data_IF_451074064445
#
_entry.id   IF_451074064445
#
_cell.length_a   1.000
_cell.length_b   1.000
_cell.length_c   1.000
_cell.angle_alpha   90.00
_cell.angle_beta   90.00
_cell.angle_gamma   90.00
#
_symmetry.space_group_name_H-M   'P 1'
#
loop_
_entity.id
_entity.type
_entity.pdbx_description
1 polymer ?
2 non-polymer ?
3 water ?
#
# COMPACT_ATOMS: atom_id res chain seq x y z
N UNK A 6 -17.99 20.79 20.73
CA UNK A 6 -17.08 21.36 19.71
C UNK A 6 -15.73 21.73 20.32
N UNK A 7 -14.65 21.44 19.58
CA UNK A 7 -13.27 21.69 20.02
C UNK A 7 -12.77 23.02 19.43
N UNK A 8 -11.90 23.72 20.17
CA UNK A 8 -11.55 25.11 19.84
C UNK A 8 -10.17 25.53 20.34
N UNK A 9 -9.36 26.10 19.43
CA UNK A 9 -8.08 26.74 19.81
C UNK A 9 -8.30 27.93 20.75
N UNK A 10 -7.39 28.11 21.70
CA UNK A 10 -7.53 29.14 22.76
C UNK A 10 -7.39 30.59 22.24
N UNK A 11 -6.55 30.78 21.23
CA UNK A 11 -6.32 32.10 20.60
C UNK A 11 -5.80 31.93 19.15
N UNK A 12 -5.58 33.03 18.40
CA UNK A 12 -4.93 32.93 17.09
C UNK A 12 -3.51 32.35 17.14
N UNK A 13 -3.31 31.24 16.42
CA UNK A 13 -2.09 30.42 16.50
C UNK A 13 -1.57 30.19 15.07
N UNK A 14 -0.24 30.12 14.87
CA UNK A 14 0.27 29.79 13.54
C UNK A 14 -0.17 28.42 13.06
N UNK A 15 -0.38 28.28 11.75
CA UNK A 15 -0.86 27.01 11.16
C UNK A 15 0.13 25.85 11.44
N UNK A 16 1.43 26.12 11.41
CA UNK A 16 2.45 25.06 11.67
C UNK A 16 2.71 24.71 13.15
N UNK A 17 2.03 25.39 14.06
CA UNK A 17 1.99 25.03 15.50
C UNK A 17 0.84 24.04 15.72
N UNK A 18 -0.36 24.44 15.27
CA UNK A 18 -1.59 23.62 15.35
C UNK A 18 -1.41 22.30 14.57
N UNK A 19 -0.90 22.38 13.34
CA UNK A 19 -0.65 21.22 12.47
C UNK A 19 0.86 21.04 12.33
N UNK A 20 1.48 20.25 13.24
CA UNK A 20 2.95 20.11 13.18
C UNK A 20 3.52 19.41 11.94
N UNK A 21 2.73 18.56 11.28
CA UNK A 21 3.15 17.94 10.02
C UNK A 21 3.19 18.99 8.89
N UNK A 22 4.37 19.27 8.30
CA UNK A 22 4.45 20.31 7.24
C UNK A 22 3.53 20.09 6.03
N UNK A 23 3.36 18.83 5.60
CA UNK A 23 2.44 18.50 4.49
C UNK A 23 0.99 18.84 4.82
N UNK A 24 0.56 18.50 6.03
CA UNK A 24 -0.81 18.78 6.44
C UNK A 24 -1.01 20.28 6.71
N UNK A 25 -0.01 20.92 7.32
CA UNK A 25 0.08 22.38 7.45
C UNK A 25 -0.09 23.06 6.11
N UNK A 26 0.59 22.56 5.07
CA UNK A 26 0.46 23.13 3.73
C UNK A 26 -0.98 23.03 3.19
N UNK A 27 -1.63 21.90 3.47
CA UNK A 27 -3.02 21.69 3.03
C UNK A 27 -4.01 22.63 3.76
N UNK A 28 -3.80 22.88 5.05
CA UNK A 28 -4.64 23.85 5.81
C UNK A 28 -4.40 25.30 5.37
N UNK A 29 -3.14 25.63 5.05
CA UNK A 29 -2.78 26.93 4.47
C UNK A 29 -3.57 27.21 3.19
N UNK A 30 -3.65 26.21 2.30
CA UNK A 30 -4.43 26.34 1.06
C UNK A 30 -5.95 26.42 1.32
N UNK A 31 -6.45 25.54 2.18
CA UNK A 31 -7.88 25.50 2.53
C UNK A 31 -8.38 26.78 3.24
N UNK A 32 -7.52 27.44 4.01
CA UNK A 32 -7.84 28.72 4.69
C UNK A 32 -7.48 29.98 3.88
N UNK A 33 -6.94 29.81 2.67
CA UNK A 33 -6.53 30.92 1.81
C UNK A 33 -5.33 31.74 2.28
N UNK A 34 -4.53 31.21 3.20
CA UNK A 34 -3.37 31.96 3.74
C UNK A 34 -2.15 31.87 2.83
N UNK A 35 -1.21 32.80 3.03
CA UNK A 35 0.02 32.91 2.21
C UNK A 35 1.11 31.92 2.63
N UNK A 36 1.29 31.76 3.95
CA UNK A 36 2.39 30.97 4.54
C UNK A 36 1.89 30.09 5.70
N UNK A 37 2.53 28.93 5.90
CA UNK A 37 2.24 28.04 7.05
C UNK A 37 2.58 28.67 8.41
N UNK A 38 3.47 29.67 8.43
CA UNK A 38 3.73 30.48 9.62
C UNK A 38 2.63 31.51 9.93
N UNK A 39 1.67 31.73 9.03
CA UNK A 39 0.57 32.70 9.27
C UNK A 39 -0.41 32.16 10.31
N UNK A 40 -1.02 33.11 11.02
CA UNK A 40 -2.02 32.84 12.04
C UNK A 40 -3.35 32.43 11.40
N UNK A 41 -4.11 31.58 12.09
CA UNK A 41 -5.52 31.32 11.78
C UNK A 41 -6.35 31.45 13.06
N UNK A 42 -7.61 31.89 12.89
CA UNK A 42 -8.60 31.89 13.98
C UNK A 42 -9.29 30.53 13.97
N UNK A 43 -10.07 30.26 15.02
CA UNK A 43 -10.93 29.07 15.05
C UNK A 43 -12.01 29.11 13.96
N UNK A 44 -12.53 30.30 13.68
CA UNK A 44 -13.47 30.51 12.55
C UNK A 44 -12.92 30.08 11.18
N UNK A 45 -11.63 30.33 10.93
CA UNK A 45 -10.95 29.85 9.70
C UNK A 45 -10.92 28.33 9.63
N UNK A 46 -10.58 27.71 10.76
CA UNK A 46 -10.60 26.25 10.89
C UNK A 46 -12.02 25.67 10.75
N UNK A 47 -13.01 26.33 11.36
CA UNK A 47 -14.43 25.91 11.24
C UNK A 47 -15.02 26.01 9.81
N UNK A 48 -14.40 26.83 8.94
CA UNK A 48 -14.77 26.93 7.52
C UNK A 48 -14.16 25.90 6.57
N UNK A 49 -13.30 25.00 7.07
CA UNK A 49 -12.72 23.92 6.24
C UNK A 49 -13.72 22.77 6.16
N UNK A 50 -14.31 22.58 4.98
CA UNK A 50 -15.25 21.48 4.73
C UNK A 50 -14.53 20.21 4.26
N UNK A 51 -13.53 20.36 3.40
CA UNK A 51 -12.76 19.25 2.83
C UNK A 51 -11.27 19.54 2.91
N UNK A 52 -10.49 18.50 3.16
CA UNK A 52 -9.03 18.60 3.27
C UNK A 52 -8.42 17.40 2.52
N UNK A 53 -7.50 17.70 1.60
CA UNK A 53 -6.83 16.69 0.78
C UNK A 53 -5.32 16.88 0.84
N UNK A 54 -4.61 15.79 1.16
CA UNK A 54 -3.14 15.75 1.22
C UNK A 54 -2.64 14.36 0.78
N UNK A 55 -3.19 13.89 -0.35
CA UNK A 55 -2.86 12.63 -1.04
C UNK A 55 -1.37 12.59 -1.36
N UNK A 56 -0.68 11.55 -0.93
CA UNK A 56 0.70 11.26 -1.36
C UNK A 56 1.74 12.38 -1.11
N UNK A 57 1.71 12.97 0.09
CA UNK A 57 2.56 14.10 0.46
C UNK A 57 3.41 13.87 1.71
N UNK A 58 3.52 12.62 2.16
CA UNK A 58 4.36 12.28 3.26
C UNK A 58 3.84 12.67 4.64
N UNK A 59 2.53 12.73 4.84
CA UNK A 59 1.92 13.03 6.15
C UNK A 59 2.19 11.86 7.12
N UNK A 60 2.80 12.17 8.25
CA UNK A 60 3.06 11.18 9.32
C UNK A 60 2.24 11.37 10.59
N UNK A 61 1.60 12.53 10.76
CA UNK A 61 0.72 12.78 11.90
C UNK A 61 -0.37 13.76 11.51
N UNK A 62 -1.59 13.48 11.99
CA UNK A 62 -2.75 14.32 11.74
C UNK A 62 -3.15 15.14 12.97
N UNK A 63 -2.22 15.34 13.90
CA UNK A 63 -2.39 16.31 15.00
C UNK A 63 -2.86 17.66 14.46
N UNK A 64 -3.85 18.24 15.12
CA UNK A 64 -4.49 19.48 14.69
C UNK A 64 -5.84 19.30 14.02
N UNK A 65 -6.08 18.12 13.43
CA UNK A 65 -7.34 17.81 12.75
C UNK A 65 -8.55 17.92 13.68
N UNK A 66 -8.34 17.64 14.98
CA UNK A 66 -9.39 17.75 16.00
C UNK A 66 -10.10 19.10 16.05
N UNK A 67 -9.41 20.16 15.60
CA UNK A 67 -9.95 21.53 15.57
C UNK A 67 -10.82 21.79 14.34
N UNK A 68 -10.78 20.91 13.34
CA UNK A 68 -11.60 21.05 12.14
C UNK A 68 -12.99 20.45 12.42
N UNK A 69 -13.80 21.18 13.20
CA UNK A 69 -15.12 20.70 13.69
C UNK A 69 -16.09 20.32 12.58
N UNK A 70 -16.15 21.15 11.53
CA UNK A 70 -17.11 20.99 10.43
C UNK A 70 -16.52 20.26 9.20
N UNK A 71 -15.40 19.53 9.38
CA UNK A 71 -14.78 18.73 8.32
C UNK A 71 -15.77 17.64 7.86
N UNK A 72 -15.97 17.56 6.55
CA UNK A 72 -16.90 16.65 5.88
C UNK A 72 -16.13 15.55 5.11
N UNK A 73 -15.07 15.92 4.39
CA UNK A 73 -14.26 15.00 3.59
C UNK A 73 -12.78 15.08 3.95
N UNK A 74 -12.15 13.94 4.17
CA UNK A 74 -10.72 13.87 4.47
C UNK A 74 -10.06 12.85 3.54
N UNK A 75 -9.15 13.34 2.70
CA UNK A 75 -8.49 12.55 1.67
C UNK A 75 -7.02 12.48 2.05
N UNK A 76 -6.60 11.34 2.58
CA UNK A 76 -5.25 11.13 3.10
C UNK A 76 -4.60 9.87 2.56
N UNK A 77 -5.01 9.47 1.34
CA UNK A 77 -4.44 8.31 0.65
C UNK A 77 -2.91 8.40 0.49
N UNK A 78 -2.24 7.25 0.68
CA UNK A 78 -0.81 7.09 0.40
C UNK A 78 0.10 8.00 1.21
N UNK A 79 -0.22 8.13 2.50
CA UNK A 79 0.64 8.80 3.46
C UNK A 79 1.20 7.74 4.42
N UNK A 80 1.85 8.16 5.51
CA UNK A 80 2.42 7.23 6.47
C UNK A 80 1.87 7.52 7.85
N UNK A 81 0.56 7.58 7.96
CA UNK A 81 -0.14 7.92 9.20
C UNK A 81 -0.29 6.63 10.00
N UNK A 82 0.07 6.66 11.29
CA UNK A 82 -0.06 5.52 12.21
C UNK A 82 -1.11 5.72 13.33
N UNK A 83 -1.51 6.96 13.62
CA UNK A 83 -2.37 7.30 14.78
C UNK A 83 -3.58 8.12 14.32
N UNK A 84 -4.76 7.58 14.51
CA UNK A 84 -6.03 8.23 14.12
C UNK A 84 -6.74 8.91 15.28
N UNK A 85 -6.09 8.97 16.45
CA UNK A 85 -6.67 9.59 17.66
C UNK A 85 -7.24 11.01 17.45
N UNK A 86 -6.56 11.88 16.66
CA UNK A 86 -7.09 13.23 16.41
C UNK A 86 -8.45 13.33 15.69
N UNK A 87 -8.85 12.26 14.98
CA UNK A 87 -10.20 12.15 14.38
C UNK A 87 -11.36 11.84 15.34
N UNK A 88 -11.08 11.36 16.57
CA UNK A 88 -12.07 10.68 17.46
C UNK A 88 -13.40 11.36 17.63
N UNK A 89 -13.34 12.67 17.84
CA UNK A 89 -14.52 13.48 18.22
C UNK A 89 -15.11 14.28 17.07
N UNK A 90 -14.61 14.09 15.85
CA UNK A 90 -15.22 14.69 14.67
C UNK A 90 -16.61 14.09 14.45
N UNK A 91 -17.60 14.96 14.30
CA UNK A 91 -19.02 14.57 14.25
C UNK A 91 -19.70 14.73 12.88
N UNK A 92 -19.07 15.42 11.92
CA UNK A 92 -19.63 15.69 10.58
C UNK A 92 -18.86 15.08 9.38
N UNK A 93 -17.78 14.32 9.64
CA UNK A 93 -17.02 13.64 8.57
C UNK A 93 -17.90 12.56 7.93
N UNK A 94 -18.11 12.65 6.61
CA UNK A 94 -18.85 11.63 5.82
C UNK A 94 -17.98 10.81 4.85
N UNK A 95 -16.82 11.35 4.49
CA UNK A 95 -15.89 10.74 3.54
C UNK A 95 -14.52 10.69 4.20
N UNK A 96 -14.01 9.49 4.45
CA UNK A 96 -12.68 9.29 5.03
C UNK A 96 -11.86 8.33 4.15
N UNK A 97 -10.78 8.83 3.54
CA UNK A 97 -9.93 8.05 2.64
C UNK A 97 -8.56 7.93 3.27
N UNK A 98 -8.25 6.72 3.75
CA UNK A 98 -7.01 6.41 4.45
C UNK A 98 -6.19 5.32 3.79
N UNK A 99 -6.55 4.96 2.55
CA UNK A 99 -5.85 3.94 1.74
C UNK A 99 -4.31 4.09 1.73
N UNK A 100 -3.59 2.98 1.95
CA UNK A 100 -2.13 2.96 1.91
C UNK A 100 -1.40 3.34 3.19
N UNK A 101 -2.12 3.85 4.21
CA UNK A 101 -1.51 4.26 5.47
C UNK A 101 -1.27 3.05 6.36
N UNK A 102 -0.13 2.99 7.07
CA UNK A 102 0.15 1.83 7.94
C UNK A 102 -0.65 1.88 9.26
N UNK A 103 -1.97 1.76 9.19
CA UNK A 103 -2.85 1.93 10.35
C UNK A 103 -2.76 0.81 11.37
N UNK A 104 -2.77 -0.44 10.90
CA UNK A 104 -2.67 -1.67 11.70
C UNK A 104 -3.97 -2.04 12.40
N UNK A 105 -4.65 -1.05 12.95
CA UNK A 105 -6.03 -1.19 13.41
C UNK A 105 -6.78 0.11 13.16
N UNK A 106 -8.10 0.06 13.24
CA UNK A 106 -8.96 1.26 13.08
C UNK A 106 -9.87 1.47 14.31
N UNK A 107 -9.36 1.18 15.51
CA UNK A 107 -10.13 1.37 16.77
C UNK A 107 -10.61 2.81 16.94
N UNK A 108 -9.76 3.76 16.55
CA UNK A 108 -10.05 5.18 16.70
C UNK A 108 -11.24 5.72 15.89
N UNK A 109 -11.73 5.00 14.89
CA UNK A 109 -12.87 5.48 14.10
C UNK A 109 -14.25 4.95 14.53
N UNK A 110 -14.29 4.08 15.54
CA UNK A 110 -15.54 3.42 15.96
C UNK A 110 -16.68 4.38 16.37
N UNK A 111 -16.32 5.57 16.85
CA UNK A 111 -17.29 6.62 17.20
C UNK A 111 -17.72 7.52 16.05
N UNK A 112 -17.10 7.41 14.89
CA UNK A 112 -17.40 8.31 13.76
C UNK A 112 -18.67 7.84 13.01
N UNK A 113 -19.83 7.93 13.68
CA UNK A 113 -21.12 7.41 13.16
C UNK A 113 -21.60 8.10 11.88
N UNK A 114 -21.18 9.35 11.66
CA UNK A 114 -21.51 10.10 10.44
C UNK A 114 -20.91 9.58 9.12
N UNK A 115 -19.90 8.68 9.18
CA UNK A 115 -19.18 8.23 7.96
C UNK A 115 -20.07 7.45 6.99
N UNK A 116 -20.13 7.93 5.74
CA UNK A 116 -20.84 7.28 4.62
C UNK A 116 -19.89 6.53 3.67
N UNK A 117 -18.70 7.07 3.42
CA UNK A 117 -17.71 6.46 2.51
C UNK A 117 -16.40 6.30 3.29
N UNK A 118 -15.90 5.06 3.35
CA UNK A 118 -14.68 4.74 4.10
C UNK A 118 -13.75 3.90 3.24
N UNK A 119 -12.53 4.38 3.02
CA UNK A 119 -11.52 3.63 2.26
C UNK A 119 -10.35 3.23 3.16
N UNK A 120 -10.27 1.92 3.43
CA UNK A 120 -9.22 1.32 4.25
C UNK A 120 -8.37 0.31 3.46
N UNK A 121 -8.29 0.50 2.14
CA UNK A 121 -7.42 -0.28 1.25
C UNK A 121 -5.96 -0.23 1.70
N UNK A 122 -5.32 -1.39 1.83
CA UNK A 122 -3.86 -1.48 2.13
C UNK A 122 -3.49 -0.71 3.40
N UNK A 123 -4.22 -0.97 4.49
CA UNK A 123 -3.96 -0.32 5.78
C UNK A 123 -3.35 -1.25 6.83
N UNK A 124 -2.95 -2.45 6.39
CA UNK A 124 -2.38 -3.50 7.24
C UNK A 124 -3.29 -3.88 8.40
N UNK A 125 -4.60 -3.85 8.18
CA UNK A 125 -5.58 -4.27 9.20
C UNK A 125 -5.89 -5.76 9.08
N UNK A 126 -6.20 -6.37 10.21
CA UNK A 126 -6.65 -7.76 10.28
C UNK A 126 -8.10 -7.91 10.76
N UNK A 127 -8.70 -6.83 11.26
CA UNK A 127 -9.89 -6.88 12.10
C UNK A 127 -10.75 -5.64 11.78
N UNK A 128 -12.03 -5.83 11.49
CA UNK A 128 -12.98 -4.71 11.21
C UNK A 128 -14.06 -4.52 12.30
N UNK A 129 -13.83 -5.11 13.48
CA UNK A 129 -14.72 -4.97 14.62
C UNK A 129 -15.12 -3.52 14.97
N UNK A 130 -14.17 -2.55 14.92
CA UNK A 130 -14.54 -1.14 15.15
C UNK A 130 -15.55 -0.51 14.17
N UNK A 131 -15.75 -1.12 13.01
CA UNK A 131 -16.70 -0.58 12.03
C UNK A 131 -18.19 -0.89 12.35
N UNK A 132 -18.47 -1.83 13.27
CA UNK A 132 -19.87 -2.26 13.53
C UNK A 132 -20.87 -1.17 13.90
N UNK A 133 -20.39 -0.07 14.50
CA UNK A 133 -21.22 1.09 14.85
C UNK A 133 -21.43 2.15 13.77
N UNK A 134 -20.78 1.97 12.62
CA UNK A 134 -20.81 2.93 11.50
C UNK A 134 -22.03 2.62 10.62
N UNK A 135 -23.19 2.85 11.21
CA UNK A 135 -24.49 2.45 10.66
C UNK A 135 -24.91 3.22 9.39
N UNK A 136 -24.31 4.38 9.17
CA UNK A 136 -24.54 5.16 7.93
C UNK A 136 -23.62 4.82 6.75
N UNK A 137 -22.76 3.81 6.90
CA UNK A 137 -21.76 3.47 5.86
C UNK A 137 -22.47 2.94 4.60
N UNK A 138 -22.16 3.55 3.46
CA UNK A 138 -22.71 3.22 2.14
C UNK A 138 -21.66 2.57 1.23
N UNK A 139 -20.42 3.07 1.29
CA UNK A 139 -19.30 2.63 0.46
C UNK A 139 -18.13 2.25 1.40
N UNK A 140 -17.70 1.00 1.32
CA UNK A 140 -16.62 0.50 2.13
C UNK A 140 -15.58 -0.23 1.29
N UNK A 141 -14.34 0.22 1.33
CA UNK A 141 -13.21 -0.49 0.71
C UNK A 141 -12.33 -1.10 1.80
N UNK A 142 -12.21 -2.43 1.78
CA UNK A 142 -11.37 -3.19 2.70
C UNK A 142 -10.28 -4.02 2.00
N UNK A 143 -9.97 -3.69 0.75
CA UNK A 143 -9.09 -4.49 -0.11
C UNK A 143 -7.65 -4.47 0.34
N UNK A 144 -6.93 -5.56 0.08
CA UNK A 144 -5.46 -5.63 0.27
C UNK A 144 -5.06 -5.49 1.76
N UNK A 145 -5.79 -6.19 2.61
CA UNK A 145 -5.51 -6.32 4.03
C UNK A 145 -5.37 -7.81 4.36
N UNK A 146 -5.51 -8.20 5.63
CA UNK A 146 -5.48 -9.61 6.02
C UNK A 146 -6.69 -9.92 6.89
N UNK A 147 -7.86 -9.51 6.41
CA UNK A 147 -9.13 -9.63 7.12
C UNK A 147 -9.68 -11.03 6.85
N UNK A 148 -10.14 -11.68 7.91
CA UNK A 148 -10.78 -12.99 7.85
C UNK A 148 -12.27 -12.88 8.12
N UNK A 149 -12.66 -12.22 9.21
CA UNK A 149 -14.04 -12.22 9.72
C UNK A 149 -14.81 -10.97 9.26
N UNK A 150 -15.97 -11.19 8.61
CA UNK A 150 -16.88 -10.11 8.15
C UNK A 150 -18.05 -9.91 9.12
N UNK A 151 -18.11 -10.69 10.22
CA UNK A 151 -19.22 -10.58 11.20
C UNK A 151 -19.59 -9.14 11.62
N UNK A 152 -18.59 -8.26 11.87
CA UNK A 152 -18.90 -6.87 12.24
C UNK A 152 -19.63 -6.02 11.21
N UNK A 153 -19.64 -6.42 9.92
CA UNK A 153 -20.41 -5.72 8.88
C UNK A 153 -21.91 -6.03 8.83
N UNK A 154 -22.38 -7.07 9.54
CA UNK A 154 -23.76 -7.58 9.42
C UNK A 154 -24.87 -6.54 9.65
N UNK A 155 -24.63 -5.62 10.57
CA UNK A 155 -25.54 -4.52 10.85
C UNK A 155 -25.41 -3.29 9.96
N UNK A 156 -24.47 -3.30 9.00
CA UNK A 156 -24.26 -2.15 8.10
C UNK A 156 -25.22 -2.23 6.91
N UNK A 157 -26.50 -2.03 7.23
CA UNK A 157 -27.61 -2.24 6.30
C UNK A 157 -27.78 -1.15 5.24
N UNK A 158 -27.06 -0.03 5.35
CA UNK A 158 -26.99 0.98 4.27
C UNK A 158 -25.92 0.74 3.19
N UNK A 159 -25.15 -0.34 3.30
CA UNK A 159 -24.04 -0.60 2.36
C UNK A 159 -24.56 -0.87 0.93
N UNK A 160 -24.10 -0.06 -0.02
CA UNK A 160 -24.34 -0.24 -1.47
C UNK A 160 -23.14 -0.84 -2.19
N UNK A 161 -21.92 -0.51 -1.75
CA UNK A 161 -20.66 -0.92 -2.39
C UNK A 161 -19.75 -1.48 -1.32
N UNK A 162 -19.37 -2.75 -1.47
CA UNK A 162 -18.42 -3.42 -0.56
C UNK A 162 -17.30 -4.05 -1.37
N UNK A 163 -16.06 -3.66 -1.08
CA UNK A 163 -14.90 -4.20 -1.72
C UNK A 163 -14.02 -4.86 -0.66
N UNK A 164 -13.82 -6.17 -0.78
CA UNK A 164 -13.06 -6.99 0.16
C UNK A 164 -12.03 -7.90 -0.52
N UNK A 165 -11.60 -7.53 -1.72
CA UNK A 165 -10.62 -8.32 -2.49
C UNK A 165 -9.25 -8.38 -1.83
N UNK A 166 -8.51 -9.46 -2.09
CA UNK A 166 -7.18 -9.69 -1.50
C UNK A 166 -7.21 -9.65 0.04
N UNK A 167 -8.05 -10.49 0.61
CA UNK A 167 -8.10 -10.72 2.04
C UNK A 167 -8.07 -12.25 2.27
N UNK A 168 -8.53 -12.74 3.43
CA UNK A 168 -8.58 -14.16 3.74
C UNK A 168 -10.01 -14.55 4.17
N UNK A 169 -11.02 -13.92 3.57
CA UNK A 169 -12.41 -14.11 3.93
C UNK A 169 -12.85 -15.50 3.46
N UNK A 170 -13.49 -16.26 4.34
CA UNK A 170 -14.04 -17.60 4.01
C UNK A 170 -15.55 -17.79 4.20
N UNK A 171 -16.25 -16.76 4.69
CA UNK A 171 -17.65 -16.87 5.06
C UNK A 171 -18.34 -15.56 4.65
N UNK A 172 -19.30 -15.63 3.73
CA UNK A 172 -20.10 -14.47 3.30
C UNK A 172 -21.45 -14.35 4.04
N UNK A 173 -21.71 -15.23 4.99
CA UNK A 173 -22.94 -15.19 5.80
C UNK A 173 -23.26 -13.83 6.44
N UNK A 174 -22.24 -13.08 6.94
CA UNK A 174 -22.51 -11.72 7.45
C UNK A 174 -23.10 -10.72 6.44
N UNK A 175 -22.98 -11.01 5.14
CA UNK A 175 -23.53 -10.14 4.09
C UNK A 175 -25.03 -10.38 3.77
N UNK A 176 -25.64 -11.42 4.36
CA UNK A 176 -27.02 -11.85 4.05
C UNK A 176 -28.12 -10.77 4.16
N UNK A 177 -27.95 -9.84 5.11
CA UNK A 177 -28.94 -8.77 5.36
C UNK A 177 -28.59 -7.41 4.72
N UNK A 178 -27.50 -7.33 3.95
CA UNK A 178 -27.09 -6.08 3.29
C UNK A 178 -27.82 -5.95 1.95
N UNK A 179 -29.13 -5.71 2.04
CA UNK A 179 -30.05 -5.78 0.89
C UNK A 179 -29.92 -4.65 -0.12
N UNK A 180 -29.24 -3.56 0.24
CA UNK A 180 -28.96 -2.47 -0.70
C UNK A 180 -27.71 -2.68 -1.58
N UNK A 181 -26.93 -3.74 -1.36
CA UNK A 181 -25.67 -3.95 -2.10
C UNK A 181 -25.89 -4.13 -3.61
N UNK A 182 -25.26 -3.26 -4.40
CA UNK A 182 -25.18 -3.39 -5.85
C UNK A 182 -23.83 -3.93 -6.35
N UNK A 183 -22.75 -3.71 -5.60
CA UNK A 183 -21.42 -4.22 -5.96
C UNK A 183 -20.78 -4.95 -4.79
N UNK A 184 -20.38 -6.20 -5.06
CA UNK A 184 -19.52 -6.96 -4.16
C UNK A 184 -18.29 -7.33 -4.94
N UNK A 185 -17.14 -6.80 -4.54
CA UNK A 185 -15.86 -7.16 -5.13
C UNK A 185 -15.08 -7.96 -4.11
N UNK A 186 -14.82 -9.23 -4.41
CA UNK A 186 -14.21 -10.18 -3.48
C UNK A 186 -13.19 -11.11 -4.13
N UNK A 187 -12.48 -10.62 -5.15
CA UNK A 187 -11.41 -11.41 -5.82
C UNK A 187 -10.30 -11.76 -4.81
N UNK A 188 -9.82 -13.01 -4.85
CA UNK A 188 -8.64 -13.45 -4.09
C UNK A 188 -8.94 -13.46 -2.57
N UNK A 189 -9.75 -14.44 -2.20
CA UNK A 189 -10.19 -14.71 -0.84
C UNK A 189 -10.25 -16.24 -0.67
N UNK A 190 -10.93 -16.73 0.35
CA UNK A 190 -11.09 -18.17 0.58
C UNK A 190 -12.58 -18.54 0.57
N UNK A 191 -13.33 -17.97 -0.39
CA UNK A 191 -14.78 -18.16 -0.46
C UNK A 191 -15.06 -19.47 -1.21
N UNK A 192 -15.89 -20.33 -0.64
CA UNK A 192 -16.43 -21.53 -1.34
C UNK A 192 -17.94 -21.62 -1.46
N UNK A 193 -18.67 -21.07 -0.49
CA UNK A 193 -20.13 -21.08 -0.46
C UNK A 193 -20.53 -19.64 -0.75
N UNK A 194 -21.33 -19.42 -1.79
CA UNK A 194 -21.93 -18.08 -2.07
C UNK A 194 -23.46 -18.06 -1.87
N UNK A 195 -23.99 -19.04 -1.13
CA UNK A 195 -25.43 -19.08 -0.75
C UNK A 195 -25.99 -17.78 -0.18
N UNK A 196 -25.22 -17.08 0.70
CA UNK A 196 -25.66 -15.76 1.20
C UNK A 196 -26.07 -14.72 0.16
N UNK A 197 -25.47 -14.77 -1.03
CA UNK A 197 -25.72 -13.78 -2.09
C UNK A 197 -27.12 -13.88 -2.69
N UNK A 198 -27.79 -15.02 -2.54
CA UNK A 198 -29.19 -15.20 -3.02
C UNK A 198 -30.23 -14.25 -2.39
N UNK A 199 -29.97 -13.78 -1.16
CA UNK A 199 -30.82 -12.78 -0.49
C UNK A 199 -30.37 -11.32 -0.74
N UNK A 200 -29.48 -11.09 -1.72
CA UNK A 200 -29.04 -9.75 -2.13
C UNK A 200 -29.59 -9.47 -3.54
N UNK A 201 -30.87 -9.03 -3.64
CA UNK A 201 -31.52 -8.92 -4.96
C UNK A 201 -31.04 -7.79 -5.90
N UNK A 202 -30.38 -6.77 -5.35
CA UNK A 202 -29.96 -5.61 -6.13
C UNK A 202 -28.54 -5.71 -6.71
N UNK A 203 -27.87 -6.87 -6.53
CA UNK A 203 -26.50 -7.08 -7.01
C UNK A 203 -26.42 -6.93 -8.53
N UNK A 204 -25.58 -5.99 -8.96
CA UNK A 204 -25.27 -5.73 -10.36
C UNK A 204 -23.93 -6.38 -10.75
N UNK A 205 -22.92 -6.21 -9.90
CA UNK A 205 -21.54 -6.61 -10.19
C UNK A 205 -21.01 -7.43 -9.03
N UNK A 206 -20.64 -8.68 -9.30
CA UNK A 206 -20.08 -9.59 -8.30
C UNK A 206 -18.73 -10.09 -8.82
N UNK A 207 -17.64 -9.73 -8.16
CA UNK A 207 -16.31 -10.16 -8.56
C UNK A 207 -15.85 -11.21 -7.58
N UNK A 208 -15.70 -12.45 -8.06
CA UNK A 208 -15.31 -13.60 -7.22
C UNK A 208 -14.17 -14.43 -7.83
N UNK A 209 -13.24 -13.78 -8.53
CA UNK A 209 -12.07 -14.48 -9.12
C UNK A 209 -11.15 -15.02 -8.03
N UNK A 210 -10.42 -16.10 -8.32
CA UNK A 210 -9.44 -16.71 -7.38
C UNK A 210 -10.04 -17.00 -6.00
N UNK A 211 -11.23 -17.59 -6.02
CA UNK A 211 -11.87 -18.17 -4.86
C UNK A 211 -12.06 -19.66 -5.19
N UNK A 212 -12.73 -20.41 -4.31
CA UNK A 212 -12.85 -21.87 -4.44
C UNK A 212 -14.32 -22.26 -4.52
N UNK A 213 -14.99 -21.76 -5.56
CA UNK A 213 -16.45 -21.84 -5.74
C UNK A 213 -16.80 -22.93 -6.76
N UNK A 214 -17.68 -23.86 -6.35
CA UNK A 214 -18.21 -24.95 -7.19
C UNK A 214 -19.65 -24.72 -7.67
N UNK A 215 -20.48 -24.14 -6.80
CA UNK A 215 -21.93 -24.06 -6.99
C UNK A 215 -22.32 -22.58 -7.14
N UNK A 216 -22.79 -22.19 -8.33
CA UNK A 216 -23.29 -20.82 -8.58
C UNK A 216 -24.84 -20.71 -8.66
N UNK A 217 -25.55 -21.75 -8.19
CA UNK A 217 -27.02 -21.72 -8.03
C UNK A 217 -27.61 -20.50 -7.28
N UNK A 218 -26.95 -20.03 -6.19
CA UNK A 218 -27.47 -18.84 -5.48
C UNK A 218 -27.55 -17.55 -6.31
N UNK A 219 -26.81 -17.49 -7.42
CA UNK A 219 -26.90 -16.40 -8.39
C UNK A 219 -28.02 -16.53 -9.43
N UNK A 220 -28.55 -17.75 -9.62
CA UNK A 220 -29.53 -18.06 -10.69
C UNK A 220 -30.77 -17.16 -10.71
N UNK A 221 -31.26 -16.78 -9.53
CA UNK A 221 -32.46 -15.93 -9.39
C UNK A 221 -32.24 -14.41 -9.28
N UNK A 222 -30.98 -13.99 -9.12
CA UNK A 222 -30.63 -12.57 -9.07
C UNK A 222 -30.81 -11.96 -10.47
N UNK A 223 -31.80 -11.07 -10.60
CA UNK A 223 -32.27 -10.59 -11.90
C UNK A 223 -31.67 -9.25 -12.36
N UNK A 224 -30.92 -8.55 -11.49
CA UNK A 224 -30.24 -7.28 -11.88
C UNK A 224 -28.75 -7.45 -12.19
N UNK A 225 -28.29 -8.69 -12.34
CA UNK A 225 -26.87 -9.04 -12.38
C UNK A 225 -26.35 -8.73 -13.77
N UNK A 226 -25.38 -7.82 -13.88
CA UNK A 226 -24.66 -7.57 -15.14
C UNK A 226 -23.48 -8.51 -15.32
N UNK A 227 -22.70 -8.77 -14.26
CA UNK A 227 -21.51 -9.62 -14.35
C UNK A 227 -21.16 -10.30 -13.03
N UNK A 228 -20.84 -11.59 -13.14
CA UNK A 228 -20.17 -12.35 -12.09
C UNK A 228 -18.86 -12.83 -12.70
N UNK A 229 -17.74 -12.69 -11.99
CA UNK A 229 -16.46 -13.18 -12.47
C UNK A 229 -15.95 -14.30 -11.57
N UNK A 230 -15.32 -15.30 -12.18
CA UNK A 230 -14.65 -16.40 -11.47
C UNK A 230 -13.33 -16.74 -12.15
N UNK A 231 -12.52 -17.57 -11.51
CA UNK A 231 -11.47 -18.36 -12.18
C UNK A 231 -11.52 -19.82 -11.71
N UNK B 5 18.38 -20.84 -18.56
CA UNK B 5 19.27 -20.43 -19.69
C UNK B 5 18.61 -19.34 -20.55
N UNK B 6 17.54 -19.70 -21.28
CA UNK B 6 16.85 -18.79 -22.21
C UNK B 6 15.50 -19.36 -22.66
N UNK B 7 14.41 -18.63 -22.38
CA UNK B 7 13.03 -19.11 -22.58
C UNK B 7 12.45 -18.53 -23.88
N UNK B 8 11.56 -19.29 -24.54
CA UNK B 8 11.11 -18.97 -25.91
C UNK B 8 9.72 -19.52 -26.24
N UNK B 9 8.82 -18.64 -26.73
CA UNK B 9 7.53 -19.05 -27.30
C UNK B 9 7.71 -19.98 -28.50
N UNK B 10 6.84 -20.98 -28.64
CA UNK B 10 6.97 -22.02 -29.68
C UNK B 10 6.74 -21.50 -31.10
N UNK B 11 5.83 -20.52 -31.25
CA UNK B 11 5.53 -19.91 -32.54
C UNK B 11 4.97 -18.48 -32.35
N UNK B 12 4.67 -17.74 -33.45
CA UNK B 12 3.96 -16.46 -33.33
C UNK B 12 2.58 -16.58 -32.68
N UNK B 13 2.40 -15.85 -31.57
CA UNK B 13 1.23 -15.97 -30.69
C UNK B 13 0.65 -14.57 -30.46
N UNK B 14 -0.69 -14.43 -30.33
CA UNK B 14 -1.24 -13.13 -29.95
C UNK B 14 -0.73 -12.64 -28.58
N UNK B 15 -0.58 -11.32 -28.45
CA UNK B 15 -0.05 -10.73 -27.20
C UNK B 15 -0.96 -11.06 -25.98
N UNK B 16 -2.28 -11.08 -26.17
CA UNK B 16 -3.22 -11.40 -25.07
C UNK B 16 -3.41 -12.90 -24.72
N UNK B 17 -2.72 -13.78 -25.44
CA UNK B 17 -2.57 -15.21 -25.11
C UNK B 17 -1.36 -15.41 -24.20
N UNK B 18 -0.22 -14.89 -24.65
CA UNK B 18 1.06 -14.92 -23.90
C UNK B 18 0.92 -14.18 -22.57
N UNK B 19 0.36 -12.97 -22.61
CA UNK B 19 0.13 -12.12 -21.43
C UNK B 19 -1.37 -12.07 -21.18
N UNK B 20 -1.91 -13.02 -20.37
CA UNK B 20 -3.36 -13.04 -20.17
C UNK B 20 -3.95 -11.82 -19.42
N UNK B 21 -3.16 -11.13 -18.60
CA UNK B 21 -3.61 -9.92 -17.93
C UNK B 21 -3.76 -8.78 -18.96
N UNK B 22 -4.99 -8.23 -19.18
CA UNK B 22 -5.17 -7.19 -20.22
C UNK B 22 -4.31 -5.94 -20.05
N UNK B 23 -4.12 -5.50 -18.80
CA UNK B 23 -3.26 -4.34 -18.50
C UNK B 23 -1.80 -4.59 -18.89
N UNK B 24 -1.30 -5.79 -18.59
CA UNK B 24 0.10 -6.12 -18.93
C UNK B 24 0.24 -6.35 -20.43
N UNK B 25 -0.76 -7.02 -21.03
CA UNK B 25 -0.90 -7.13 -22.48
C UNK B 25 -0.83 -5.78 -23.17
N UNK B 26 -1.56 -4.80 -22.64
CA UNK B 26 -1.54 -3.43 -23.18
C UNK B 26 -0.12 -2.80 -23.13
N UNK B 27 0.61 -3.06 -22.04
CA UNK B 27 1.99 -2.55 -21.89
C UNK B 27 2.97 -3.21 -22.89
N UNK B 28 2.82 -4.51 -23.15
CA UNK B 28 3.63 -5.20 -24.18
C UNK B 28 3.30 -4.75 -25.62
N UNK B 29 2.01 -4.50 -25.88
CA UNK B 29 1.53 -3.93 -27.14
C UNK B 29 2.24 -2.60 -27.45
N UNK B 30 2.32 -1.72 -26.45
CA UNK B 30 3.02 -0.44 -26.62
C UNK B 30 4.55 -0.61 -26.78
N UNK B 31 5.15 -1.44 -25.93
CA UNK B 31 6.59 -1.75 -25.99
C UNK B 31 7.06 -2.41 -27.30
N UNK B 32 6.21 -3.22 -27.93
CA UNK B 32 6.49 -3.87 -29.23
C UNK B 32 6.02 -3.07 -30.46
N UNK B 33 5.42 -1.89 -30.25
CA UNK B 33 4.90 -1.04 -31.31
C UNK B 33 3.66 -1.55 -32.05
N UNK B 34 2.94 -2.53 -31.50
CA UNK B 34 1.79 -3.13 -32.19
C UNK B 34 0.52 -2.28 -32.03
N UNK B 35 -0.44 -2.53 -32.91
CA UNK B 35 -1.71 -1.78 -32.93
C UNK B 35 -2.72 -2.26 -31.89
N UNK B 36 -2.83 -3.58 -31.72
CA UNK B 36 -3.85 -4.24 -30.88
C UNK B 36 -3.25 -5.38 -30.04
N UNK B 37 -3.81 -5.60 -28.85
CA UNK B 37 -3.42 -6.75 -28.00
C UNK B 37 -3.72 -8.13 -28.62
N UNK B 38 -4.67 -8.18 -29.56
CA UNK B 38 -4.92 -9.38 -30.39
C UNK B 38 -3.87 -9.63 -31.49
N UNK B 39 -2.96 -8.67 -31.76
CA UNK B 39 -1.92 -8.86 -32.77
C UNK B 39 -0.86 -9.86 -32.32
N UNK B 40 -0.27 -10.53 -33.32
CA UNK B 40 0.80 -11.51 -33.12
C UNK B 40 2.12 -10.79 -32.78
N UNK B 41 2.96 -11.46 -31.98
CA UNK B 41 4.35 -11.08 -31.77
C UNK B 41 5.23 -12.34 -31.96
N UNK B 42 6.45 -12.12 -32.43
CA UNK B 42 7.48 -13.15 -32.49
C UNK B 42 8.23 -13.13 -31.15
N UNK B 43 9.06 -14.16 -30.92
CA UNK B 43 9.99 -14.17 -29.78
C UNK B 43 11.01 -13.01 -29.86
N UNK B 44 11.45 -12.69 -31.08
CA UNK B 44 12.31 -11.52 -31.35
C UNK B 44 11.74 -10.18 -30.88
N UNK B 45 10.42 -9.98 -31.05
CA UNK B 45 9.73 -8.78 -30.53
C UNK B 45 9.80 -8.74 -29.00
N UNK B 46 9.53 -9.88 -28.37
CA UNK B 46 9.63 -10.02 -26.91
C UNK B 46 11.08 -9.83 -26.41
N UNK B 47 12.06 -10.38 -27.13
CA UNK B 47 13.49 -10.21 -26.80
C UNK B 47 14.01 -8.75 -26.95
N UNK B 48 13.32 -7.92 -27.73
CA UNK B 48 13.60 -6.47 -27.82
C UNK B 48 12.96 -5.55 -26.78
N UNK B 49 12.20 -6.10 -25.82
CA UNK B 49 11.65 -5.31 -24.72
C UNK B 49 12.71 -5.17 -23.62
N UNK B 50 13.24 -3.97 -23.46
CA UNK B 50 14.21 -3.66 -22.39
C UNK B 50 13.53 -3.26 -21.10
N UNK B 51 12.48 -2.45 -21.18
CA UNK B 51 11.75 -1.92 -20.02
C UNK B 51 10.26 -2.08 -20.22
N UNK B 52 9.55 -2.39 -19.14
CA UNK B 52 8.10 -2.57 -19.17
C UNK B 52 7.52 -1.86 -17.94
N UNK B 53 6.53 -1.00 -18.19
CA UNK B 53 5.89 -0.19 -17.14
C UNK B 53 4.38 -0.36 -17.22
N UNK B 54 3.77 -0.73 -16.09
CA UNK B 54 2.32 -0.88 -15.95
C UNK B 54 1.88 -0.46 -14.53
N UNK B 55 2.39 0.71 -14.11
CA UNK B 55 2.08 1.39 -12.82
C UNK B 55 0.59 1.62 -12.69
N UNK B 56 -0.03 1.13 -11.62
CA UNK B 56 -1.39 1.48 -11.23
C UNK B 56 -2.48 1.21 -12.29
N UNK B 57 -2.43 0.03 -12.90
CA UNK B 57 -3.31 -0.37 -13.99
C UNK B 57 -4.10 -1.66 -13.72
N UNK B 58 -4.11 -2.12 -12.47
CA UNK B 58 -4.89 -3.28 -12.10
C UNK B 58 -4.31 -4.62 -12.55
N UNK B 59 -2.99 -4.73 -12.67
CA UNK B 59 -2.33 -6.01 -13.03
C UNK B 59 -2.49 -7.01 -11.86
N UNK B 60 -3.07 -8.18 -12.13
CA UNK B 60 -3.20 -9.26 -11.15
C UNK B 60 -2.32 -10.47 -11.41
N UNK B 61 -1.74 -10.59 -12.61
CA UNK B 61 -0.83 -11.69 -12.93
C UNK B 61 0.21 -11.23 -13.95
N UNK B 62 1.46 -11.62 -13.71
CA UNK B 62 2.57 -11.33 -14.62
C UNK B 62 2.97 -12.55 -15.47
N UNK B 63 2.07 -13.52 -15.63
CA UNK B 63 2.24 -14.61 -16.61
C UNK B 63 2.61 -14.04 -17.97
N UNK B 64 3.61 -14.66 -18.62
CA UNK B 64 4.16 -14.20 -19.89
C UNK B 64 5.48 -13.44 -19.76
N UNK B 65 5.75 -12.83 -18.59
CA UNK B 65 7.02 -12.10 -18.31
C UNK B 65 8.25 -12.99 -18.49
N UNK B 66 8.11 -14.30 -18.21
CA UNK B 66 9.20 -15.28 -18.37
C UNK B 66 9.85 -15.28 -19.78
N UNK B 67 9.07 -14.88 -20.79
CA UNK B 67 9.54 -14.80 -22.19
C UNK B 67 10.32 -13.52 -22.49
N UNK B 68 10.27 -12.52 -21.60
CA UNK B 68 11.02 -11.28 -21.79
C UNK B 68 12.44 -11.48 -21.27
N UNK B 69 13.24 -12.21 -22.06
CA UNK B 69 14.61 -12.66 -21.66
C UNK B 69 15.56 -11.50 -21.33
N UNK B 70 15.51 -10.45 -22.16
CA UNK B 70 16.40 -9.28 -22.04
C UNK B 70 15.79 -8.08 -21.27
N UNK B 71 14.74 -8.32 -20.49
CA UNK B 71 14.10 -7.29 -19.65
C UNK B 71 15.12 -6.77 -18.63
N UNK B 72 15.24 -5.44 -18.54
CA UNK B 72 16.18 -4.72 -17.67
C UNK B 72 15.43 -3.99 -16.53
N UNK B 73 14.32 -3.32 -16.84
CA UNK B 73 13.53 -2.56 -15.86
C UNK B 73 12.08 -3.02 -15.86
N UNK B 74 11.52 -3.31 -14.69
CA UNK B 74 10.11 -3.70 -14.55
C UNK B 74 9.48 -2.79 -13.49
N UNK B 75 8.50 -1.99 -13.93
CA UNK B 75 7.84 -0.99 -13.10
C UNK B 75 6.39 -1.41 -12.94
N UNK B 76 6.07 -1.99 -11.77
CA UNK B 76 4.76 -2.58 -11.48
C UNK B 76 4.16 -2.10 -10.18
N UNK B 77 4.55 -0.89 -9.76
CA UNK B 77 4.00 -0.25 -8.58
C UNK B 77 2.46 -0.16 -8.60
N UNK B 78 1.87 -0.42 -7.43
CA UNK B 78 0.43 -0.23 -7.16
C UNK B 78 -0.50 -1.08 -8.04
N UNK B 79 -0.13 -2.33 -8.20
CA UNK B 79 -0.97 -3.33 -8.83
C UNK B 79 -1.38 -4.34 -7.76
N UNK B 80 -2.00 -5.45 -8.15
CA UNK B 80 -2.46 -6.45 -7.21
C UNK B 80 -1.84 -7.82 -7.55
N UNK B 81 -0.53 -7.83 -7.70
CA UNK B 81 0.19 -9.05 -8.11
C UNK B 81 0.45 -9.86 -6.84
N UNK B 82 0.14 -11.15 -6.86
CA UNK B 82 0.39 -12.07 -5.74
C UNK B 82 1.49 -13.11 -6.00
N UNK B 83 1.84 -13.37 -7.27
CA UNK B 83 2.73 -14.50 -7.65
C UNK B 83 3.86 -13.98 -8.53
N UNK B 84 5.09 -14.09 -8.02
CA UNK B 84 6.28 -13.62 -8.73
C UNK B 84 7.03 -14.73 -9.45
N UNK B 85 6.48 -15.94 -9.48
CA UNK B 85 7.08 -17.10 -10.15
C UNK B 85 7.54 -16.86 -11.61
N UNK B 86 6.75 -16.12 -12.43
CA UNK B 86 7.19 -15.79 -13.80
C UNK B 86 8.50 -14.99 -13.95
N UNK B 87 8.93 -14.27 -12.91
CA UNK B 87 10.22 -13.56 -12.88
C UNK B 87 11.45 -14.43 -12.62
N UNK B 88 11.26 -15.66 -12.13
CA UNK B 88 12.32 -16.37 -11.39
C UNK B 88 13.60 -16.66 -12.18
N UNK B 89 13.48 -16.88 -13.49
CA UNK B 89 14.62 -17.18 -14.37
C UNK B 89 15.13 -15.99 -15.21
N UNK B 90 14.60 -14.79 -14.98
CA UNK B 90 15.10 -13.57 -15.64
C UNK B 90 16.51 -13.29 -15.12
N UNK B 91 17.45 -13.07 -16.04
CA UNK B 91 18.88 -12.92 -15.71
C UNK B 91 19.47 -11.52 -15.91
N UNK B 92 18.74 -10.61 -16.57
CA UNK B 92 19.21 -9.23 -16.89
C UNK B 92 18.43 -8.09 -16.23
N UNK B 93 17.42 -8.42 -15.40
CA UNK B 93 16.63 -7.39 -14.68
C UNK B 93 17.54 -6.70 -13.64
N UNK B 94 17.68 -5.37 -13.74
CA UNK B 94 18.45 -4.53 -12.77
C UNK B 94 17.59 -3.58 -11.92
N UNK B 95 16.36 -3.30 -12.36
CA UNK B 95 15.41 -2.39 -11.70
C UNK B 95 14.08 -3.13 -11.58
N UNK B 96 13.67 -3.45 -10.36
CA UNK B 96 12.37 -4.12 -10.09
C UNK B 96 11.59 -3.28 -9.09
N UNK B 97 10.44 -2.75 -9.53
CA UNK B 97 9.58 -1.90 -8.69
C UNK B 97 8.26 -2.62 -8.48
N UNK B 98 8.06 -3.15 -7.28
CA UNK B 98 6.87 -3.92 -6.92
C UNK B 98 6.08 -3.33 -5.74
N UNK B 99 6.39 -2.09 -5.39
CA UNK B 99 5.71 -1.34 -4.34
C UNK B 99 4.17 -1.41 -4.39
N UNK B 100 3.54 -1.69 -3.24
CA UNK B 100 2.07 -1.72 -3.14
C UNK B 100 1.38 -3.03 -3.51
N UNK B 101 2.11 -3.99 -4.08
CA UNK B 101 1.56 -5.28 -4.46
C UNK B 101 1.45 -6.20 -3.24
N UNK B 102 0.37 -6.99 -3.11
CA UNK B 102 0.21 -7.88 -1.96
C UNK B 102 1.07 -9.15 -2.09
N UNK B 103 2.39 -8.99 -2.04
CA UNK B 103 3.32 -10.10 -2.32
C UNK B 103 3.37 -11.16 -1.22
N UNK B 104 3.45 -10.72 0.04
CA UNK B 104 3.48 -11.58 1.25
C UNK B 104 4.85 -12.22 1.50
N UNK B 105 5.46 -12.76 0.45
CA UNK B 105 6.84 -13.17 0.47
C UNK B 105 7.47 -12.92 -0.90
N UNK B 106 8.78 -12.86 -0.91
CA UNK B 106 9.56 -12.63 -2.14
C UNK B 106 10.58 -13.75 -2.37
N UNK B 107 10.24 -14.99 -2.01
CA UNK B 107 11.09 -16.16 -2.27
C UNK B 107 11.48 -16.29 -3.75
N UNK B 108 10.54 -15.99 -4.63
CA UNK B 108 10.72 -16.11 -6.09
C UNK B 108 11.80 -15.21 -6.71
N UNK B 109 12.24 -14.16 -6.02
CA UNK B 109 13.30 -13.29 -6.57
C UNK B 109 14.73 -13.63 -6.11
N UNK B 110 14.90 -14.62 -5.22
CA UNK B 110 16.20 -14.96 -4.61
C UNK B 110 17.33 -15.28 -5.61
N UNK B 111 16.98 -15.80 -6.77
CA UNK B 111 17.93 -16.07 -7.85
C UNK B 111 18.27 -14.87 -8.74
N UNK B 112 17.55 -13.76 -8.61
CA UNK B 112 17.73 -12.58 -9.49
C UNK B 112 18.94 -11.75 -9.07
N UNK B 113 20.13 -12.33 -9.24
CA UNK B 113 21.40 -11.73 -8.77
C UNK B 113 21.75 -10.38 -9.45
N UNK B 114 21.25 -10.18 -10.68
CA UNK B 114 21.45 -8.93 -11.43
C UNK B 114 20.77 -7.67 -10.85
N UNK B 115 19.84 -7.80 -9.90
CA UNK B 115 19.06 -6.64 -9.39
C UNK B 115 19.96 -5.61 -8.65
N UNK B 116 19.92 -4.35 -9.13
CA UNK B 116 20.60 -3.20 -8.50
C UNK B 116 19.65 -2.31 -7.72
N UNK B 117 18.42 -2.10 -8.22
CA UNK B 117 17.38 -1.31 -7.52
C UNK B 117 16.17 -2.18 -7.31
N UNK B 118 15.74 -2.30 -6.05
CA UNK B 118 14.60 -3.10 -5.67
C UNK B 118 13.68 -2.30 -4.76
N UNK B 119 12.41 -2.16 -5.17
CA UNK B 119 11.41 -1.50 -4.35
C UNK B 119 10.33 -2.49 -3.90
N UNK B 120 10.34 -2.80 -2.61
CA UNK B 120 9.36 -3.70 -1.97
C UNK B 120 8.53 -2.97 -0.89
N UNK B 121 8.36 -1.67 -1.06
CA UNK B 121 7.49 -0.82 -0.20
C UNK B 121 6.07 -1.38 -0.15
N UNK B 122 5.51 -1.56 1.04
CA UNK B 122 4.09 -1.94 1.22
C UNK B 122 3.73 -3.21 0.45
N UNK B 123 4.54 -4.26 0.64
CA UNK B 123 4.33 -5.57 0.00
C UNK B 123 3.90 -6.68 0.95
N UNK B 124 3.55 -6.31 2.19
CA UNK B 124 3.11 -7.23 3.25
C UNK B 124 4.12 -8.33 3.54
N UNK B 125 5.41 -8.03 3.43
CA UNK B 125 6.46 -9.00 3.72
C UNK B 125 6.86 -8.91 5.20
N UNK B 126 7.26 -10.05 5.75
CA UNK B 126 7.75 -10.13 7.11
C UNK B 126 9.21 -10.54 7.17
N UNK B 127 9.79 -10.98 6.05
CA UNK B 127 11.02 -11.77 6.03
C UNK B 127 11.82 -11.37 4.79
N UNK B 128 13.07 -10.98 4.97
CA UNK B 128 13.95 -10.56 3.85
C UNK B 128 15.03 -11.59 3.49
N UNK B 129 14.88 -12.81 4.00
CA UNK B 129 15.83 -13.92 3.75
C UNK B 129 16.14 -14.10 2.26
N UNK B 130 15.11 -14.01 1.37
CA UNK B 130 15.39 -14.11 -0.08
C UNK B 130 16.29 -13.03 -0.69
N UNK B 131 16.46 -11.89 -0.02
CA UNK B 131 17.34 -10.82 -0.53
C UNK B 131 18.83 -11.08 -0.34
N UNK B 132 19.21 -12.04 0.51
CA UNK B 132 20.62 -12.27 0.83
C UNK B 132 21.46 -12.54 -0.42
N UNK B 133 20.86 -13.18 -1.42
CA UNK B 133 21.55 -13.53 -2.66
C UNK B 133 21.75 -12.38 -3.64
N UNK B 134 21.10 -11.24 -3.38
CA UNK B 134 21.08 -10.10 -4.29
C UNK B 134 22.29 -9.19 -4.00
N UNK B 135 23.47 -9.74 -4.27
CA UNK B 135 24.77 -9.12 -3.89
C UNK B 135 25.12 -7.85 -4.67
N UNK B 136 24.50 -7.64 -5.84
CA UNK B 136 24.66 -6.39 -6.63
C UNK B 136 23.71 -5.24 -6.23
N UNK B 137 22.90 -5.44 -5.18
CA UNK B 137 21.85 -4.45 -4.80
C UNK B 137 22.51 -3.15 -4.28
N UNK B 138 22.06 -2.03 -4.85
CA UNK B 138 22.54 -0.68 -4.52
C UNK B 138 21.50 0.16 -3.80
N UNK B 139 20.23 0.02 -4.22
CA UNK B 139 19.09 0.79 -3.70
C UNK B 139 18.00 -0.21 -3.29
N UNK B 140 17.65 -0.20 -2.02
CA UNK B 140 16.66 -1.10 -1.47
C UNK B 140 15.62 -0.34 -0.66
N UNK B 141 14.35 -0.46 -1.05
CA UNK B 141 13.23 0.06 -0.27
C UNK B 141 12.44 -1.07 0.35
N UNK B 142 12.39 -1.08 1.67
CA UNK B 142 11.66 -2.10 2.45
C UNK B 142 10.61 -1.50 3.38
N UNK B 143 10.23 -0.25 3.11
CA UNK B 143 9.32 0.53 3.97
C UNK B 143 7.93 -0.04 4.04
N UNK B 144 7.26 0.14 5.18
CA UNK B 144 5.82 -0.14 5.33
C UNK B 144 5.51 -1.63 5.17
N UNK B 145 6.32 -2.47 5.83
CA UNK B 145 6.14 -3.90 5.92
C UNK B 145 6.06 -4.31 7.40
N UNK B 146 6.30 -5.58 7.73
CA UNK B 146 6.34 -6.03 9.12
C UNK B 146 7.62 -6.84 9.34
N UNK B 147 8.75 -6.25 8.91
CA UNK B 147 10.06 -6.86 9.00
C UNK B 147 10.64 -6.59 10.39
N UNK B 148 11.21 -7.63 10.98
CA UNK B 148 11.90 -7.57 12.26
C UNK B 148 13.42 -7.75 12.06
N UNK B 149 13.83 -8.79 11.35
CA UNK B 149 15.23 -9.22 11.28
C UNK B 149 15.91 -8.75 9.99
N UNK B 150 17.04 -8.05 10.13
CA UNK B 150 17.84 -7.54 9.00
C UNK B 150 19.08 -8.42 8.74
N UNK B 151 19.24 -9.53 9.49
CA UNK B 151 20.42 -10.42 9.33
C UNK B 151 20.77 -10.79 7.87
N UNK B 152 19.75 -11.14 7.04
CA UNK B 152 20.02 -11.44 5.63
C UNK B 152 20.63 -10.33 4.76
N UNK B 153 20.55 -9.06 5.18
CA UNK B 153 21.19 -7.94 4.45
C UNK B 153 22.69 -7.75 4.69
N UNK B 154 23.28 -8.45 5.67
CA UNK B 154 24.68 -8.23 6.11
C UNK B 154 25.73 -8.35 5.00
N UNK B 155 25.49 -9.23 4.04
CA UNK B 155 26.35 -9.38 2.86
C UNK B 155 26.10 -8.43 1.70
N UNK B 156 25.10 -7.55 1.81
CA UNK B 156 24.75 -6.63 0.71
C UNK B 156 25.65 -5.39 0.75
N UNK B 157 26.93 -5.64 0.46
CA UNK B 157 28.00 -4.65 0.62
C UNK B 157 28.03 -3.55 -0.45
N UNK B 158 27.27 -3.69 -1.54
CA UNK B 158 27.08 -2.59 -2.53
C UNK B 158 25.96 -1.59 -2.23
N UNK B 159 25.26 -1.78 -1.11
CA UNK B 159 24.10 -0.91 -0.77
C UNK B 159 24.55 0.53 -0.48
N UNK B 160 24.00 1.47 -1.23
CA UNK B 160 24.17 2.92 -1.02
C UNK B 160 22.96 3.58 -0.33
N UNK B 161 21.77 3.06 -0.62
CA UNK B 161 20.49 3.62 -0.13
C UNK B 161 19.65 2.49 0.44
N UNK B 162 19.33 2.60 1.73
CA UNK B 162 18.48 1.59 2.42
C UNK B 162 17.36 2.28 3.16
N UNK B 163 16.13 1.92 2.84
CA UNK B 163 14.96 2.49 3.44
C UNK B 163 14.17 1.37 4.10
N UNK B 164 14.05 1.44 5.41
CA UNK B 164 13.39 0.41 6.25
C UNK B 164 12.37 0.99 7.22
N UNK B 165 11.88 2.21 6.93
CA UNK B 165 10.90 2.88 7.79
C UNK B 165 9.61 2.11 7.93
N UNK B 166 8.91 2.31 9.04
CA UNK B 166 7.62 1.65 9.33
C UNK B 166 7.73 0.12 9.24
N UNK B 167 8.64 -0.43 10.04
CA UNK B 167 8.80 -1.88 10.25
C UNK B 167 8.86 -2.13 11.76
N UNK B 168 9.40 -3.26 12.21
CA UNK B 168 9.53 -3.59 13.62
C UNK B 168 11.00 -3.95 13.94
N UNK B 169 11.93 -3.28 13.25
CA UNK B 169 13.35 -3.56 13.36
C UNK B 169 13.84 -3.08 14.72
N UNK B 170 14.58 -3.93 15.44
CA UNK B 170 15.19 -3.60 16.74
C UNK B 170 16.71 -3.71 16.84
N UNK B 171 17.38 -4.18 15.77
CA UNK B 171 18.81 -4.47 15.80
C UNK B 171 19.40 -4.01 14.47
N UNK B 172 20.30 -3.05 14.52
CA UNK B 172 21.00 -2.55 13.32
C UNK B 172 22.40 -3.20 13.11
N UNK B 173 22.75 -4.17 13.94
CA UNK B 173 24.03 -4.89 13.83
C UNK B 173 24.31 -5.46 12.42
N UNK B 174 23.28 -6.02 11.73
CA UNK B 174 23.51 -6.47 10.35
C UNK B 174 23.99 -5.39 9.34
N UNK B 175 23.78 -4.11 9.66
CA UNK B 175 24.23 -3.00 8.80
C UNK B 175 25.70 -2.61 8.97
N UNK B 176 26.41 -3.18 9.96
CA UNK B 176 27.80 -2.78 10.33
C UNK B 176 28.82 -2.76 9.18
N UNK B 177 28.68 -3.69 8.23
CA UNK B 177 29.63 -3.84 7.11
C UNK B 177 29.18 -3.20 5.78
N UNK B 178 28.02 -2.52 5.78
CA UNK B 178 27.51 -1.85 4.57
C UNK B 178 28.17 -0.46 4.46
N UNK B 179 29.47 -0.48 4.15
CA UNK B 179 30.32 0.73 4.19
C UNK B 179 30.04 1.79 3.10
N UNK B 180 29.33 1.42 2.03
CA UNK B 180 28.93 2.38 0.98
C UNK B 180 27.65 3.16 1.26
N UNK B 181 26.93 2.86 2.35
CA UNK B 181 25.63 3.52 2.64
C UNK B 181 25.79 5.02 2.87
N UNK B 182 25.07 5.80 2.06
CA UNK B 182 24.95 7.25 2.25
C UNK B 182 23.57 7.67 2.83
N UNK B 183 22.52 6.85 2.64
CA UNK B 183 21.19 7.11 3.22
C UNK B 183 20.66 5.90 3.95
N UNK B 184 20.32 6.10 5.23
CA UNK B 184 19.57 5.11 6.01
C UNK B 184 18.31 5.80 6.49
N UNK B 185 17.17 5.34 6.03
CA UNK B 185 15.88 5.85 6.46
C UNK B 185 15.20 4.77 7.26
N UNK B 186 14.99 5.03 8.54
CA UNK B 186 14.50 4.00 9.49
C UNK B 186 13.52 4.57 10.50
N UNK B 187 12.72 5.57 10.09
CA UNK B 187 11.68 6.16 10.95
C UNK B 187 10.65 5.10 11.32
N UNK B 188 10.21 5.09 12.57
CA UNK B 188 9.11 4.24 13.05
C UNK B 188 9.49 2.74 13.02
N UNK B 189 10.37 2.39 13.94
CA UNK B 189 10.90 1.07 14.16
C UNK B 189 11.05 0.90 15.69
N UNK B 190 11.83 -0.09 16.14
CA UNK B 190 12.08 -0.34 17.57
C UNK B 190 13.58 -0.25 17.83
N UNK B 191 14.24 0.75 17.24
CA UNK B 191 15.68 0.90 17.36
C UNK B 191 15.99 1.66 18.67
N UNK B 192 16.90 1.12 19.47
CA UNK B 192 17.43 1.80 20.67
C UNK B 192 18.94 1.97 20.71
N UNK B 193 19.68 1.05 20.11
CA UNK B 193 21.16 1.10 20.05
C UNK B 193 21.47 1.41 18.60
N UNK B 194 22.21 2.48 18.36
CA UNK B 194 22.71 2.84 17.00
C UNK B 194 24.23 2.73 16.88
N UNK B 195 24.86 2.01 17.82
CA UNK B 195 26.31 1.73 17.77
C UNK B 195 26.81 1.23 16.41
N UNK B 196 26.05 0.33 15.72
CA UNK B 196 26.46 -0.12 14.38
C UNK B 196 26.74 0.95 13.34
N UNK B 197 26.09 2.11 13.46
CA UNK B 197 26.22 3.19 12.50
C UNK B 197 27.60 3.88 12.54
N UNK B 198 28.36 3.73 13.64
CA UNK B 198 29.72 4.31 13.76
C UNK B 198 30.73 3.79 12.72
N UNK B 199 30.51 2.56 12.24
CA UNK B 199 31.36 1.97 11.19
C UNK B 199 30.84 2.23 9.76
N UNK B 200 29.86 3.15 9.61
CA UNK B 200 29.33 3.57 8.31
C UNK B 200 29.79 5.02 8.05
N UNK B 201 31.04 5.20 7.54
CA UNK B 201 31.61 6.56 7.45
C UNK B 201 31.03 7.50 6.38
N UNK B 202 30.35 6.95 5.38
CA UNK B 202 29.82 7.74 4.26
C UNK B 202 28.37 8.23 4.45
N UNK B 203 27.75 7.97 5.62
CA UNK B 203 26.35 8.36 5.89
C UNK B 203 26.19 9.89 5.79
N UNK B 204 25.28 10.31 4.88
CA UNK B 204 24.89 11.69 4.66
C UNK B 204 23.56 11.98 5.38
N UNK B 205 22.60 11.07 5.24
CA UNK B 205 21.21 11.25 5.71
C UNK B 205 20.80 10.05 6.53
N UNK B 206 20.45 10.28 7.79
CA UNK B 206 20.00 9.20 8.69
C UNK B 206 18.66 9.64 9.26
N UNK B 207 17.60 8.91 8.94
CA UNK B 207 16.27 9.22 9.48
C UNK B 207 15.93 8.20 10.53
N UNK B 208 15.83 8.64 11.79
CA UNK B 208 15.58 7.77 12.95
C UNK B 208 14.45 8.28 13.86
N UNK B 209 13.44 8.93 13.27
CA UNK B 209 12.29 9.45 14.05
C UNK B 209 11.48 8.29 14.61
N UNK B 210 10.79 8.51 15.73
CA UNK B 210 9.89 7.50 16.37
C UNK B 210 10.58 6.15 16.57
N UNK B 211 11.79 6.23 17.09
CA UNK B 211 12.54 5.09 17.62
C UNK B 211 12.77 5.41 19.11
N UNK B 212 13.52 4.56 19.80
CA UNK B 212 13.71 4.68 21.26
C UNK B 212 15.19 4.84 21.57
N UNK B 213 15.77 5.92 21.07
CA UNK B 213 17.22 6.17 21.09
C UNK B 213 17.56 7.18 22.20
N UNK B 214 18.50 6.80 23.06
CA UNK B 214 19.05 7.67 24.14
C UNK B 214 20.44 8.23 23.82
N UNK B 215 21.29 7.41 23.19
CA UNK B 215 22.72 7.67 23.03
C UNK B 215 23.02 7.86 21.55
N UNK B 216 23.41 9.09 21.16
CA UNK B 216 23.81 9.40 19.77
C UNK B 216 25.33 9.54 19.57
N UNK B 217 26.12 9.12 20.57
CA UNK B 217 27.59 9.06 20.47
C UNK B 217 28.15 8.38 19.20
N UNK B 218 27.56 7.25 18.76
CA UNK B 218 28.07 6.60 17.54
C UNK B 218 28.04 7.46 16.26
N UNK B 219 27.18 8.49 16.24
CA UNK B 219 27.13 9.45 15.14
C UNK B 219 28.18 10.56 15.23
N UNK B 220 28.79 10.76 16.41
CA UNK B 220 29.78 11.84 16.65
C UNK B 220 30.97 11.82 15.69
N UNK B 221 31.48 10.63 15.36
CA UNK B 221 32.64 10.48 14.46
C UNK B 221 32.31 10.77 13.01
N UNK B 222 31.04 10.56 12.62
CA UNK B 222 30.64 10.55 11.21
C UNK B 222 30.70 11.98 10.67
N UNK B 223 31.65 12.20 9.75
CA UNK B 223 31.99 13.55 9.28
C UNK B 223 31.29 13.99 7.97
N UNK B 224 30.58 13.10 7.28
CA UNK B 224 29.83 13.45 6.06
C UNK B 224 28.33 13.68 6.29
N UNK B 225 27.93 13.78 7.56
CA UNK B 225 26.53 13.73 7.96
C UNK B 225 25.90 15.10 7.71
N UNK B 226 24.88 15.17 6.84
CA UNK B 226 24.09 16.39 6.64
C UNK B 226 22.93 16.49 7.62
N UNK B 227 22.24 15.37 7.89
CA UNK B 227 21.12 15.37 8.83
C UNK B 227 20.89 13.99 9.50
N UNK B 228 20.64 14.02 10.80
CA UNK B 228 20.07 12.92 11.54
C UNK B 228 18.78 13.44 12.15
N UNK B 229 17.67 12.72 12.00
CA UNK B 229 16.39 13.12 12.59
C UNK B 229 16.01 12.14 13.71
N UNK B 230 15.41 12.69 14.77
CA UNK B 230 14.84 11.92 15.88
C UNK B 230 13.49 12.50 16.28
N UNK B 231 12.74 11.76 17.10
CA UNK B 231 11.72 12.34 17.99
C UNK B 231 11.89 11.81 19.43
#
# INVERSE_FOLDING_TARGET
GAEVRAESIAQPTPINVIFPDPALANAVKTATGKSNVTDAVTQADLDGIATLSAFNTGVTTIEGIQYLNNLIGLELKDNQITDLTPLKNLTKITELELSGNPLKNVSAIAGLQSIKTLDLTSTQITDVTPLAGLSNLQVLYLDLNQITNISPLAGLTNLQYLSIGNNQVNDLTPLANLSKLTTLRADDNKISDISPLASLPNLIEVHLKDNQISDVSPLANLSNLFIVTLT
GAEVRAESIAQPTPINVIFPDPALANAVKTATGKSNVTDAVTQADLDGIATLSAFNTGVTTIEGIQYLNNLIGLELKDNQITDLTPLKNLTKITELELSGNPLKNVSAIAGLQSIKTLDLTSTQITDVTPLAGLSNLQVLYLDLNQITNISPLAGLTNLQYLSIGNNQVNDLTPLANLSKLTTLRADDNKISDISPLASLPNLIEVHLKDNQISDVSPLANLSNLFIVTLT
#
